data_IF_241258297381
#
_entry.id   IF_241258297381
#
_cell.length_a   1.000
_cell.length_b   1.000
_cell.length_c   1.000
_cell.angle_alpha   90.00
_cell.angle_beta   90.00
_cell.angle_gamma   90.00
#
_symmetry.space_group_name_H-M   'P 1'
#
loop_
_entity.id
_entity.type
_entity.pdbx_description
1 polymer ?
#
# COMPACT_ATOMS: atom_id res chain seq x y z
N UNK A 1 -4.87 28.14 31.64
CA UNK A 1 -5.15 28.21 30.83
C UNK A 1 -5.17 26.07 29.59
N UNK A 2 -6.09 26.04 29.81
CA UNK A 2 -6.56 24.40 29.22
C UNK A 2 -6.03 23.70 27.94
N UNK A 3 -4.33 23.06 28.04
CA UNK A 3 -3.38 22.73 26.45
C UNK A 3 -4.28 22.28 25.68
N UNK A 4 -4.80 23.13 24.79
CA UNK A 4 -4.64 22.78 23.91
C UNK A 4 -4.26 22.63 22.73
N UNK A 5 -2.75 22.33 22.76
CA UNK A 5 -1.61 21.72 21.83
C UNK A 5 -2.09 20.09 21.97
N UNK A 6 -2.09 19.25 23.08
CA UNK A 6 -1.43 18.17 23.46
C UNK A 6 -2.79 17.63 22.72
N UNK A 7 -4.15 18.12 23.21
CA UNK A 7 -5.58 17.80 22.15
C UNK A 7 -5.19 17.81 20.56
N UNK A 8 -4.57 18.88 20.07
CA UNK A 8 -4.65 18.84 18.82
C UNK A 8 -3.40 17.45 18.24
N UNK A 9 -2.51 17.08 18.83
CA UNK A 9 -1.70 16.24 18.61
C UNK A 9 -1.71 14.76 18.63
N UNK A 10 -3.05 14.43 19.69
CA UNK A 10 -3.29 13.27 19.93
C UNK A 10 -4.58 12.99 18.73
N UNK A 11 -5.26 13.97 18.80
CA UNK A 11 -6.38 13.80 17.30
C UNK A 11 -5.52 14.00 15.68
N UNK A 12 -4.29 14.68 15.38
CA UNK A 12 -3.63 14.48 14.04
C UNK A 12 -2.83 12.40 14.33
N UNK A 13 -2.20 12.61 15.16
CA UNK A 13 -1.49 11.02 15.70
C UNK A 13 -2.81 9.94 15.06
N UNK A 14 -3.79 10.09 16.25
CA UNK A 14 -5.26 9.26 15.42
C UNK A 14 -6.03 9.09 13.93
N UNK A 15 -5.92 10.19 13.57
CA UNK A 15 -6.01 10.08 12.36
C UNK A 15 -4.83 9.62 11.24
N UNK A 16 -3.64 9.93 11.65
CA UNK A 16 -2.57 9.37 10.88
C UNK A 16 -2.48 7.88 10.74
N UNK A 17 -2.71 7.42 12.34
CA UNK A 17 -2.87 6.24 12.11
C UNK A 17 -4.10 5.10 11.58
N UNK A 18 -5.35 5.58 11.15
CA UNK A 18 -6.25 5.25 10.89
C UNK A 18 -5.61 5.21 9.09
N UNK A 19 -5.39 6.06 8.65
CA UNK A 19 -5.30 6.50 7.47
C UNK A 19 -3.61 5.23 6.91
N UNK A 20 -3.20 5.14 7.94
CA UNK A 20 -1.97 3.99 7.54
C UNK A 20 -2.34 2.73 7.74
N UNK A 21 -3.59 2.63 8.18
CA UNK A 21 -4.37 1.35 8.18
C UNK A 21 -5.35 1.13 7.24
N UNK A 22 -5.58 2.28 6.58
CA UNK A 22 -6.68 2.00 5.16
C UNK A 22 -5.62 1.80 4.18
N UNK A 23 -4.81 2.30 4.11
CA UNK A 23 -3.78 2.14 2.90
C UNK A 23 -3.44 0.70 3.09
N UNK A 24 -3.34 -0.18 4.08
CA UNK A 24 -3.22 -0.96 4.11
C UNK A 24 -4.13 -2.17 3.89
N UNK A 25 -5.00 -1.85 3.95
CA UNK A 25 -6.06 -2.32 3.81
C UNK A 25 -6.78 -2.53 2.21
N UNK A 26 -6.01 -1.59 1.59
CA UNK A 26 -6.33 -1.07 0.31
C UNK A 26 -5.37 -1.28 -0.54
N UNK A 27 -4.14 -1.80 -0.24
CA UNK A 27 -2.92 -2.67 -0.71
C UNK A 27 -3.57 -3.98 -0.82
N UNK A 28 -4.17 -4.75 0.46
CA UNK A 28 -4.50 -6.27 0.27
C UNK A 28 -5.97 -5.80 -0.70
N UNK A 29 -7.01 -5.11 -0.86
CA UNK A 29 -7.67 -5.21 -1.99
C UNK A 29 -7.57 -5.14 -2.80
N UNK A 30 -6.20 -4.13 -3.80
CA UNK A 30 -5.58 -4.34 -4.78
C UNK A 30 -4.81 -5.41 -4.92
N UNK A 31 -4.15 -6.04 -4.07
CA UNK A 31 -3.92 -7.46 -4.37
C UNK A 31 -4.70 -8.60 -5.03
N UNK A 32 -5.80 -8.81 -4.20
CA UNK A 32 -7.18 -9.86 -4.48
C UNK A 32 -7.70 -9.45 -5.69
N UNK A 33 -7.76 -8.15 -6.19
CA UNK A 33 -7.91 -7.73 -7.53
C UNK A 33 -7.31 -8.28 -8.16
N UNK A 34 -6.03 -7.84 -8.37
CA UNK A 34 -4.80 -7.81 -8.84
C UNK A 34 -4.63 -9.56 -9.70
N UNK A 35 -4.79 -10.98 -8.52
CA UNK A 35 -4.63 -12.01 -8.71
C UNK A 35 -5.38 -12.67 -9.81
N UNK A 36 -6.81 -12.16 -9.11
CA UNK A 36 -8.23 -12.25 -10.01
C UNK A 36 -7.62 -11.88 -11.60
N UNK A 37 -7.26 -11.02 -11.71
CA UNK A 37 -6.95 -10.49 -13.21
C UNK A 37 -5.89 -11.12 -14.05
N UNK A 38 -5.18 -11.83 -13.53
CA UNK A 38 -3.68 -12.29 -13.65
C UNK A 38 -4.48 -13.83 -13.80
N UNK A 39 -5.14 -14.76 -13.27
CA UNK A 39 -5.77 -15.47 -13.07
C UNK A 39 -6.55 -15.74 -14.51
N UNK A 40 -7.43 -14.27 -14.38
CA UNK A 40 -8.39 -14.38 -15.82
C UNK A 40 -7.71 -14.20 -16.96
N UNK A 41 -6.59 -13.28 -17.07
CA UNK A 41 -5.58 -13.46 -18.26
C UNK A 41 -5.25 -14.43 -18.60
N UNK A 42 -3.97 -15.47 -17.47
CA UNK A 42 -3.40 -16.64 -17.74
C UNK A 42 -4.67 -17.47 -18.75
N UNK A 43 -5.93 -17.66 -17.74
CA UNK A 43 -6.81 -18.39 -18.39
C UNK A 43 -7.31 -18.05 -20.11
N UNK A 44 -7.59 -17.05 -20.27
CA UNK A 44 -7.62 -16.80 -21.41
C UNK A 44 -6.81 -16.75 -22.24
N UNK A 45 -5.43 -16.83 -22.26
CA UNK A 45 -4.38 -16.90 -23.17
C UNK A 45 -4.27 -18.06 -23.33
N UNK A 46 -4.26 -19.58 -22.37
CA UNK A 46 -4.70 -20.94 -22.30
C UNK A 46 -5.49 -21.15 -23.61
N UNK A 47 -6.50 -20.75 -22.96
CA UNK A 47 -7.96 -20.96 -24.11
C UNK A 47 -7.81 -20.74 -25.68
N UNK A 48 -6.87 -19.25 -25.49
CA UNK A 48 -6.91 -19.03 -26.86
C UNK A 48 -6.07 -20.19 -27.70
N UNK A 49 -4.97 -20.32 -26.59
CA UNK A 49 -3.55 -21.23 -26.95
C UNK A 49 -4.11 -22.57 -27.58
N UNK A 50 -5.51 -23.09 -26.92
CA UNK A 50 -6.22 -24.21 -26.97
C UNK A 50 -6.50 -24.71 -27.99
N UNK A 51 -7.03 -23.65 -29.15
CA UNK A 51 -7.64 -23.67 -30.24
C UNK A 51 -6.56 -23.23 -31.75
N UNK A 52 -5.18 -23.26 -30.83
CA UNK A 52 -4.04 -23.18 -32.05
C UNK A 52 -3.69 -24.80 -32.35
N UNK A 53 -3.51 -24.77 -33.87
CA UNK A 53 -2.30 -26.26 -34.62
C UNK A 53 -1.29 -26.88 -33.68
N UNK A 54 -0.96 -27.54 -33.12
CA UNK A 54 0.24 -27.76 -32.77
C UNK A 54 1.26 -27.78 -33.86
N UNK A 55 1.98 -27.09 -33.97
CA UNK A 55 3.12 -26.49 -35.02
C UNK A 55 4.20 -25.41 -34.12
N UNK A 56 5.13 -25.57 -34.91
CA UNK A 56 6.14 -24.11 -34.81
C UNK A 56 5.64 -22.82 -34.51
N UNK A 57 6.05 -22.13 -33.17
CA UNK A 57 5.68 -20.67 -32.29
C UNK A 57 5.27 -19.96 -33.49
N UNK A 58 5.69 -19.62 -34.63
CA UNK A 58 5.27 -18.74 -35.82
C UNK A 58 3.86 -19.00 -36.31
N UNK A 59 3.29 -20.61 -35.93
CA UNK A 59 2.25 -21.50 -36.88
C UNK A 59 0.69 -21.35 -36.17
N UNK A 60 0.95 -21.06 -35.00
CA UNK A 60 -0.62 -21.61 -34.37
C UNK A 60 -0.31 -20.65 -32.18
N UNK A 61 0.10 -19.62 -32.67
CA UNK A 61 -0.51 -18.48 -31.67
C UNK A 61 -1.21 -17.11 -32.04
N UNK A 62 -2.17 -17.43 -31.52
CA UNK A 62 -3.07 -16.22 -31.87
C UNK A 62 -2.77 -15.03 -31.55
N UNK A 63 -2.09 -13.94 -32.31
CA UNK A 63 -1.64 -12.26 -32.03
C UNK A 63 -1.92 -12.06 -30.82
N UNK A 64 -3.38 -11.84 -30.72
CA UNK A 64 -4.50 -12.01 -29.70
C UNK A 64 -4.18 -12.16 -28.12
N UNK A 65 -3.51 -13.55 -27.96
CA UNK A 65 -3.02 -14.08 -27.03
C UNK A 65 -1.18 -13.39 -26.57
N UNK A 66 -0.73 -13.22 -27.42
CA UNK A 66 0.44 -12.57 -26.76
C UNK A 66 0.71 -11.37 -26.67
N UNK A 67 -0.16 -10.00 -26.98
CA UNK A 67 -1.21 -9.46 -26.76
C UNK A 67 -1.42 -9.10 -25.12
N UNK A 68 -2.06 -9.80 -25.03
CA UNK A 68 -2.63 -10.55 -24.12
C UNK A 68 -1.48 -10.33 -22.57
N UNK A 69 -0.78 -11.11 -22.80
CA UNK A 69 0.33 -11.56 -22.02
C UNK A 69 1.20 -10.42 -21.88
N UNK A 70 1.18 -9.59 -22.96
CA UNK A 70 1.94 -8.34 -22.93
C UNK A 70 1.67 -7.27 -21.76
N UNK A 71 0.28 -7.77 -22.16
CA UNK A 71 -0.57 -6.11 -21.36
C UNK A 71 -1.09 -6.47 -19.62
N UNK A 72 -1.01 -8.12 -19.34
CA UNK A 72 -0.21 -8.64 -17.96
C UNK A 72 1.18 -8.42 -17.69
N UNK A 73 1.75 -8.44 -18.13
CA UNK A 73 3.00 -8.16 -17.68
C UNK A 73 3.38 -6.74 -16.96
N UNK A 74 2.79 -5.42 -18.29
CA UNK A 74 2.40 -4.32 -17.92
C UNK A 74 1.48 -4.08 -16.55
N UNK A 75 0.88 -4.74 -16.54
CA UNK A 75 -0.80 -4.52 -15.48
C UNK A 75 0.74 -5.04 -14.33
N UNK A 76 1.38 -5.78 -13.90
CA UNK A 76 2.23 -6.66 -12.96
C UNK A 76 2.99 -5.50 -12.60
N UNK A 77 3.26 -4.62 -13.91
CA UNK A 77 4.64 -3.71 -13.20
C UNK A 77 3.76 -2.87 -12.74
N UNK A 78 2.58 -2.22 -13.02
CA UNK A 78 2.17 -1.22 -12.86
C UNK A 78 1.50 -1.40 -10.98
N UNK A 79 1.31 -2.43 -10.79
CA UNK A 79 0.21 -2.92 -9.91
C UNK A 79 1.63 -2.80 -8.48
N UNK A 80 2.89 -3.01 -9.10
CA UNK A 80 4.18 -3.50 -7.79
C UNK A 80 4.40 -1.95 -7.50
N UNK A 81 4.43 -1.16 -8.85
CA UNK A 81 4.27 0.09 -8.66
C UNK A 81 3.88 0.74 -7.52
N UNK A 82 2.92 0.55 -7.84
CA UNK A 82 1.53 1.23 -6.60
C UNK A 82 1.54 0.47 -5.50
N UNK A 83 1.99 -0.38 -4.90
CA UNK A 83 1.93 -1.10 -3.55
C UNK A 83 3.40 -1.03 -3.25
N UNK A 84 4.54 -0.19 -4.01
CA UNK A 84 5.56 0.42 -3.54
C UNK A 84 5.44 1.82 -2.89
N UNK A 85 4.30 2.12 -3.48
CA UNK A 85 4.10 3.97 -3.11
C UNK A 85 3.56 3.74 -1.95
N UNK A 86 2.15 2.90 -1.97
CA UNK A 86 1.06 2.80 -0.63
C UNK A 86 2.05 2.50 0.47
N UNK A 87 3.28 1.34 0.68
CA UNK A 87 3.98 1.05 1.37
C UNK A 87 4.91 2.65 1.87
N UNK A 88 5.58 3.19 1.14
CA UNK A 88 6.10 3.77 1.49
C UNK A 88 5.40 5.51 2.35
N UNK A 89 3.96 5.59 1.96
CA UNK A 89 3.55 6.63 2.68
C UNK A 89 2.93 5.61 3.86
N UNK A 90 2.65 4.58 4.19
CA UNK A 90 2.59 3.83 5.11
C UNK A 90 3.25 4.53 6.10
N UNK A 91 4.49 3.62 5.82
CA UNK A 91 5.89 4.02 6.91
C UNK A 91 6.12 5.00 6.94
N UNK A 92 6.05 6.47 6.00
CA UNK A 92 6.40 7.79 6.48
C UNK A 92 5.22 7.88 7.43
N UNK A 93 4.02 7.39 7.07
CA UNK A 93 2.46 7.67 8.70
C UNK A 93 2.86 7.24 9.72
N UNK A 94 3.65 6.13 9.53
CA UNK A 94 4.29 5.32 11.05
C UNK A 94 5.46 6.09 11.76
N UNK A 95 6.25 6.57 10.47
CA UNK A 95 7.09 7.57 11.70
C UNK A 95 7.06 9.03 12.34
N UNK A 96 6.39 9.42 11.52
CA UNK A 96 5.73 10.93 11.45
C UNK A 96 5.30 10.10 12.82
N UNK A 97 4.11 9.30 12.77
CA UNK A 97 3.12 9.14 14.16
C UNK A 97 4.28 8.81 15.40
N UNK A 98 5.34 7.88 15.40
CA UNK A 98 6.49 7.77 16.25
C UNK A 98 7.01 9.02 16.99
N UNK A 99 7.31 9.82 15.94
CA UNK A 99 8.39 11.22 16.28
C UNK A 99 7.18 12.15 16.81
N UNK A 100 5.90 12.26 16.42
CA UNK A 100 5.00 12.93 17.56
C UNK A 100 4.77 12.15 18.93
N UNK A 101 4.66 10.63 19.19
CA UNK A 101 4.62 10.12 20.30
C UNK A 101 5.79 10.57 21.34
N UNK A 102 6.98 10.40 20.97
CA UNK A 102 8.05 10.88 21.15
C UNK A 102 8.47 12.28 21.65
N UNK A 103 8.21 13.56 21.00
CA UNK A 103 7.98 14.67 21.14
C UNK A 103 6.98 15.08 22.23
N UNK A 104 5.75 14.21 22.35
CA UNK A 104 4.75 14.88 23.41
C UNK A 104 4.99 14.20 24.71
N UNK A 105 5.95 12.72 24.38
CA UNK A 105 6.78 12.51 25.87
C UNK A 105 7.71 12.97 26.93
N UNK A 106 7.99 13.68 25.65
CA UNK A 106 9.82 14.36 26.35
C UNK A 106 9.38 15.59 26.66
N UNK A 107 8.00 16.37 26.14
CA UNK A 107 7.44 17.98 26.42
C UNK A 107 6.86 17.36 27.94
N UNK A 108 6.10 15.71 28.11
CA UNK A 108 5.34 15.89 28.86
C UNK A 108 6.29 15.98 30.34
N UNK A 109 7.54 15.08 30.30
CA UNK A 109 8.30 15.25 31.12
C UNK A 109 9.61 16.41 31.13
N UNK A 110 9.54 17.56 30.36
CA UNK A 110 9.95 18.56 30.22
C UNK A 110 9.02 19.66 31.28
N UNK A 111 7.65 19.40 31.12
CA UNK A 111 6.44 20.23 31.56
C UNK A 111 6.25 19.84 33.19
N UNK A 112 6.75 18.05 33.64
CA UNK A 112 6.48 17.68 34.68
C UNK A 112 7.64 17.90 35.59
N UNK A 113 8.74 18.36 35.22
CA UNK A 113 10.28 19.07 35.75
C UNK A 113 10.10 20.38 36.10
N UNK A 114 9.55 20.98 35.61
CA UNK A 114 8.97 22.15 35.58
C UNK A 114 8.07 22.71 36.35
N UNK A 115 6.72 21.63 36.56
CA UNK A 115 6.13 21.77 37.76
C UNK A 115 6.03 21.24 38.83
N UNK A 116 6.78 20.70 39.00
CA UNK A 116 7.90 19.98 40.18
C UNK A 116 9.10 20.87 40.82
N UNK A 117 9.18 21.85 41.42
CA UNK A 117 9.63 23.38 42.22
C UNK A 117 9.58 22.54 43.52
N UNK A 118 9.08 21.48 44.27
CA UNK A 118 9.03 21.10 45.74
C UNK A 118 8.23 20.06 45.36
N UNK A 119 9.11 19.05 45.75
CA UNK A 119 8.27 17.03 45.67
C UNK A 119 9.34 16.16 46.06
#
# INVERSE_FOLDING_TARGET
MPNTRAGTSKTGTGRMKQAANALVELRGDTENVDNTADEDTQSAVKGLNKHTAPGLPDAGSWATAGSLMTMDVRWGEQVTHLKGMLQDISDRLHATTGEYTRAEQEEQARMASITSPFG
#
